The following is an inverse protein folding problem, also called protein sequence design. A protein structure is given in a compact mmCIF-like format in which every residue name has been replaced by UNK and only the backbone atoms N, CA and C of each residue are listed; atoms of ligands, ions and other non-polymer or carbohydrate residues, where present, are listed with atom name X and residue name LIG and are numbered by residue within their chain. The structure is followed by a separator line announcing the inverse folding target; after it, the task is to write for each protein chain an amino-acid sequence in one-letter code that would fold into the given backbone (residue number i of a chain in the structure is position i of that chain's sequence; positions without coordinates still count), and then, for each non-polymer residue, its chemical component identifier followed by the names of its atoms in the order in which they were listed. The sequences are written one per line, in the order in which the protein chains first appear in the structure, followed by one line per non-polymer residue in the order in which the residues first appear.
data_IF_020887186119
#
_entry.id   IF_020887186119
#
_cell.length_a   1.000
_cell.length_b   1.000
_cell.length_c   1.000
_cell.angle_alpha   90.00
_cell.angle_beta   90.00
_cell.angle_gamma   90.00
#
_symmetry.space_group_name_H-M   'P 1'
#
loop_
_entity.id
_entity.type
_entity.pdbx_description
1 polymer ?
#
# COMPACT_ATOMS: atom_id res chain seq x y z
N UNK A 1 -20.97 -0.37 -3.35
CA UNK A 1 -19.70 -1.00 -2.71
C UNK A 1 -18.57 -0.90 -3.74
N UNK A 2 -17.42 -0.07 -3.57
CA UNK A 2 -16.17 -0.08 -3.60
C UNK A 2 -15.20 -1.20 -3.82
N UNK A 3 -15.60 -2.02 -4.77
CA UNK A 3 -15.03 -3.56 -4.84
C UNK A 3 -13.24 -2.74 -5.01
N UNK A 4 -13.23 -1.76 -5.24
CA UNK A 4 -11.63 -1.26 -5.36
C UNK A 4 -11.18 -0.71 -4.36
N UNK A 5 -9.70 -0.41 -3.58
CA UNK A 5 -8.94 0.50 -3.15
C UNK A 5 -9.36 1.93 -3.49
N UNK A 6 -9.52 2.65 -2.85
CA UNK A 6 -9.95 4.41 -3.44
C UNK A 6 -8.78 5.18 -3.37
N UNK A 7 -7.44 4.32 -2.77
CA UNK A 7 -6.08 4.93 -2.93
C UNK A 7 -5.42 4.32 -3.95
N UNK A 8 -5.90 3.30 -4.69
CA UNK A 8 -5.48 2.50 -6.56
C UNK A 8 -4.66 3.43 -7.12
N UNK A 9 -5.38 4.42 -7.76
CA UNK A 9 -4.77 5.37 -8.46
C UNK A 9 -4.20 6.11 -7.99
N UNK A 10 -4.05 6.85 -7.14
CA UNK A 10 -3.02 7.97 -6.46
C UNK A 10 -2.24 7.41 -5.69
N UNK A 11 -1.82 6.18 -5.68
CA UNK A 11 -0.51 5.12 -5.01
C UNK A 11 0.31 5.32 -5.42
N UNK A 12 1.36 6.05 -4.79
CA UNK A 12 2.67 6.45 -4.99
C UNK A 12 3.49 4.99 -5.39
N UNK A 13 3.10 3.99 -5.01
CA UNK A 13 3.83 2.50 -5.69
C UNK A 13 3.50 2.24 -6.93
N UNK A 14 2.40 2.66 -7.16
CA UNK A 14 2.05 2.15 -9.25
C UNK A 14 2.11 3.32 -9.86
N UNK A 15 2.08 4.35 -9.29
CA UNK A 15 2.78 5.99 -9.50
C UNK A 15 4.07 6.28 -9.80
N UNK A 16 4.71 5.08 -9.33
CA UNK A 16 6.53 5.92 -8.69
C UNK A 16 7.12 4.22 -8.93
N UNK A 17 7.27 3.91 -7.82
CA UNK A 17 8.40 2.77 -7.39
C UNK A 17 8.66 1.55 -8.27
N UNK A 18 7.12 1.12 -8.70
CA UNK A 18 6.68 0.10 -9.41
C UNK A 18 5.84 0.38 -10.94
N UNK A 19 5.90 1.78 -11.50
CA UNK A 19 5.73 2.51 -12.58
C UNK A 19 6.33 1.11 -13.77
N UNK A 20 7.63 1.24 -13.43
CA UNK A 20 8.36 0.85 -14.81
C UNK A 20 8.32 -0.95 -14.24
N UNK A 21 7.83 -1.09 -13.25
CA UNK A 21 7.66 -2.74 -12.81
C UNK A 21 5.88 -3.59 -13.44
N UNK A 22 5.59 -3.50 -14.49
CA UNK A 22 4.05 -3.17 -14.89
C UNK A 22 3.64 -4.85 -14.27
N UNK A 23 4.25 -5.96 -14.44
CA UNK A 23 4.20 -7.26 -13.70
C UNK A 23 3.78 -6.85 -12.68
N UNK A 24 4.99 -6.63 -11.83
CA UNK A 24 4.82 -6.66 -10.05
C UNK A 24 3.15 -6.09 -10.26
N UNK A 25 3.12 -4.19 -10.23
CA UNK A 25 2.31 -4.02 -10.11
C UNK A 25 1.08 -4.21 -10.56
N UNK A 26 0.62 -4.83 -11.60
CA UNK A 26 -0.56 -5.10 -11.71
C UNK A 26 -0.93 -6.47 -10.38
N UNK A 27 -0.16 -7.16 -10.12
CA UNK A 27 0.17 -8.33 -9.29
C UNK A 27 -0.25 -8.04 -7.66
N UNK A 28 0.16 -6.80 -7.67
CA UNK A 28 -0.41 -6.00 -6.16
C UNK A 28 -1.48 -5.45 -6.73
N UNK A 29 -1.80 -4.29 -7.58
CA UNK A 29 -3.03 -4.15 -7.53
C UNK A 29 -4.31 -5.13 -7.29
N UNK A 30 -3.95 -6.23 -8.52
CA UNK A 30 -4.95 -7.47 -8.15
C UNK A 30 -5.22 -8.07 -6.75
N UNK A 31 -4.06 -8.11 -6.08
CA UNK A 31 -4.19 -8.92 -4.84
C UNK A 31 -4.35 -7.76 -3.68
N UNK A 32 -4.08 -6.64 -3.59
CA UNK A 32 -4.33 -5.70 -2.75
C UNK A 32 -5.16 -4.34 -2.97
N UNK A 33 -5.88 -4.43 -4.37
CA UNK A 33 -7.03 -2.94 -4.49
C UNK A 33 -8.16 -3.69 -5.00
N UNK A 34 -7.89 -4.82 -6.14
CA UNK A 34 -9.27 -5.59 -6.41
C UNK A 34 -9.98 -6.29 -6.18
N UNK A 35 -9.29 -7.18 -5.51
CA UNK A 35 -9.72 -8.31 -3.86
C UNK A 35 -10.27 -8.07 -3.31
N UNK A 36 -11.34 -6.50 -3.37
CA UNK A 36 -12.48 -6.05 -2.26
C UNK A 36 -11.51 -5.92 -1.01
N UNK A 37 -12.59 -5.29 -0.14
CA UNK A 37 -12.38 -4.70 1.01
C UNK A 37 -11.37 -5.39 2.28
N UNK A 38 -11.90 -6.50 2.47
CA UNK A 38 -10.76 -7.25 3.46
C UNK A 38 -9.25 -7.20 2.99
N UNK A 39 -9.02 -7.20 1.22
CA UNK A 39 -7.41 -7.55 0.73
C UNK A 39 -7.16 -5.99 0.76
N UNK A 40 -8.08 -4.78 0.68
CA UNK A 40 -7.28 -3.87 0.68
C UNK A 40 -7.17 -2.89 2.25
N UNK A 41 -7.86 -3.46 3.06
CA UNK A 41 -7.68 -2.98 4.92
C UNK A 41 -6.10 -4.23 5.22
N UNK A 42 -5.84 -4.86 4.77
CA UNK A 42 -4.60 -5.95 4.98
C UNK A 42 -2.99 -4.99 3.99
N UNK A 43 -3.72 -3.96 3.35
CA UNK A 43 -1.84 -3.59 2.76
C UNK A 43 -1.63 -2.38 3.88
N UNK A 44 -0.23 -2.83 3.74
CA UNK A 44 0.86 -2.06 4.82
C UNK A 44 0.53 -0.67 4.28
N UNK A 45 0.57 -0.22 3.27
CA UNK A 45 0.82 1.17 3.06
C UNK A 45 -0.51 1.80 3.08
N UNK A 46 -1.81 1.32 2.80
CA UNK A 46 -2.83 1.54 3.52
C UNK A 46 -2.88 2.10 5.11
N UNK A 47 -2.67 0.95 5.86
CA UNK A 47 -2.76 1.32 7.54
C UNK A 47 -1.72 1.56 8.22
N UNK A 48 -0.50 2.01 7.11
CA UNK A 48 0.57 3.33 7.55
C UNK A 48 -0.17 4.67 7.52
N UNK A 49 -0.45 4.92 6.45
CA UNK A 49 -1.33 5.97 6.08
C UNK A 49 -2.35 6.45 6.78
N UNK A 50 -3.52 5.64 7.30
CA UNK A 50 -4.71 5.56 7.96
C UNK A 50 -4.28 6.16 9.10
N UNK A 51 -3.18 5.26 10.03
CA UNK A 51 -2.26 5.29 11.16
C UNK A 51 -1.75 6.61 11.61
N UNK A 52 -0.63 7.26 10.50
CA UNK A 52 0.06 8.65 10.61
C UNK A 52 0.35 9.14 9.84
N UNK A 53 -1.16 9.07 9.15
CA UNK A 53 -1.37 10.21 8.02
C UNK A 53 -0.18 10.15 6.55
N UNK A 54 0.76 9.64 6.80
CA UNK A 54 2.12 9.87 5.51
C UNK A 54 2.27 8.03 5.77
N UNK A 55 2.59 7.72 4.42
CA UNK A 55 2.95 6.62 3.75
C UNK A 55 4.55 6.70 3.30
N UNK A 56 5.93 6.05 3.77
CA UNK A 56 7.11 5.48 2.91
C UNK A 56 7.02 5.23 1.24
N UNK A 57 7.38 6.00 0.30
CA UNK A 57 7.45 5.39 -0.93
C UNK A 57 7.80 3.82 -1.32
N UNK A 58 9.01 3.79 -0.36
CA UNK A 58 9.47 2.57 -0.45
C UNK A 58 8.81 1.52 0.44
N UNK A 59 7.59 1.92 1.07
CA UNK A 59 6.89 0.77 1.51
C UNK A 59 6.36 -0.10 0.46
N UNK A 60 6.70 -1.38 0.71
CA UNK A 60 5.62 -2.43 0.49
C UNK A 60 4.46 -2.92 0.50
N UNK A 61 3.50 -3.31 -0.20
CA UNK A 61 1.84 -3.82 0.11
C UNK A 61 2.19 -4.88 1.64
N UNK A 62 3.19 -5.78 1.06
CA UNK A 62 2.96 -7.50 1.28
C UNK A 62 3.86 -7.01 2.11
N UNK A 63 4.54 -5.92 2.76
CA UNK A 63 5.78 -5.50 4.04
C UNK A 63 5.29 -6.55 4.97
N UNK A 64 6.61 -7.69 5.73
CA UNK A 64 6.45 -8.36 6.78
C UNK A 64 6.30 -7.82 8.18
N UNK A 65 6.47 -6.42 8.19
CA UNK A 65 6.60 -5.30 9.24
C UNK A 65 5.48 -5.40 9.89
N UNK A 66 5.21 -4.95 11.17
CA UNK A 66 4.18 -4.35 11.83
C UNK A 66 3.67 -2.85 11.38
N UNK A 67 2.85 -2.35 11.53
CA UNK A 67 2.22 -0.97 10.62
C UNK A 67 3.61 0.04 12.43
N UNK A 68 3.44 -0.12 13.34
CA UNK A 68 4.65 0.13 14.36
C UNK A 68 6.10 0.33 14.08
N UNK A 69 6.30 -1.49 13.74
CA UNK A 69 7.89 -1.50 12.78
C UNK A 69 7.85 -0.35 11.95
N UNK A 70 7.14 -0.56 11.07
CA UNK A 70 7.04 0.57 9.71
C UNK A 70 7.36 2.37 10.37
N UNK A 71 6.26 2.68 11.35
CA UNK A 71 6.53 3.70 12.41
C UNK A 71 7.83 4.48 12.51
N UNK A 72 7.98 3.53 13.16
CA UNK A 72 9.71 3.54 13.80
C UNK A 72 11.11 3.68 12.69
N UNK A 73 10.92 2.61 11.71
CA UNK A 73 11.91 2.45 10.83
C UNK A 73 11.89 3.66 9.57
N UNK A 74 10.84 4.20 9.46
CA UNK A 74 10.22 5.14 8.58
C UNK A 74 10.61 6.84 9.10
N UNK A 75 10.10 7.13 10.58
CA UNK A 75 10.51 7.76 11.71
C UNK A 75 8.93 8.94 11.28
N UNK A 76 7.82 7.88 11.21
CA UNK A 76 6.53 8.59 10.98
C UNK A 76 5.69 9.11 12.55
N UNK A 77 6.61 8.69 13.59
CA UNK A 77 5.57 8.28 15.18
C UNK A 77 7.16 9.66 15.45
#
# INVERSE_FOLDING_TARGET
MENNCPSAEKCPIFNGILSDKLTTSKSYRKQFCEAGEASWQTCKRLMTKTQYGKCPPELLPNSAMTVDEIGIKFNLK
#
